data_IF_820333067757
#
_entry.id   IF_820333067757
#
_cell.length_a   1.000
_cell.length_b   1.000
_cell.length_c   1.000
_cell.angle_alpha   90.00
_cell.angle_beta   90.00
_cell.angle_gamma   90.00
#
_symmetry.space_group_name_H-M   'P 1'
#
loop_
_entity.id
_entity.type
_entity.pdbx_description
1 polymer ?
#
# COMPACT_ATOMS: atom_id res chain seq x y z
N UNK A 1 9.86 -8.05 -6.69
CA UNK A 1 9.04 -6.67 -5.95
C UNK A 1 7.80 -6.08 -6.77
N UNK A 2 6.81 -6.64 -6.66
CA UNK A 2 5.83 -6.21 -7.40
C UNK A 2 5.36 -5.33 -7.53
N UNK A 3 5.28 -4.43 -8.72
CA UNK A 3 4.59 -3.10 -8.80
C UNK A 3 3.13 -2.98 -8.54
N UNK A 4 2.51 -4.16 -8.99
CA UNK A 4 1.29 -4.14 -9.35
C UNK A 4 0.54 -4.55 -8.15
N UNK A 5 -0.37 -3.43 -6.80
CA UNK A 5 -1.11 -3.52 -5.79
C UNK A 5 -1.93 -4.39 -6.00
N UNK A 6 -3.03 -4.60 -7.37
CA UNK A 6 -4.36 -5.57 -7.41
C UNK A 6 -3.43 -6.65 -7.41
N UNK A 7 -2.06 -7.38 -7.61
CA UNK A 7 -1.49 -8.62 -8.02
C UNK A 7 -0.68 -8.85 -6.39
N UNK A 8 -0.35 -7.63 -5.60
CA UNK A 8 0.31 -8.16 -4.21
C UNK A 8 -0.28 -9.37 -3.68
N UNK A 9 0.36 -10.02 -3.38
CA UNK A 9 -0.03 -11.10 -2.29
C UNK A 9 -0.84 -10.83 -1.32
N UNK A 10 -0.29 -10.01 -0.87
CA UNK A 10 -0.92 -9.30 0.21
C UNK A 10 -2.01 -8.61 0.50
N UNK A 11 -2.74 -8.28 -0.97
CA UNK A 11 -4.05 -7.78 -1.33
C UNK A 11 -4.86 -9.00 -1.60
N UNK A 12 -4.01 -9.54 -2.44
CA UNK A 12 -5.08 -10.96 -2.68
C UNK A 12 -5.23 -11.98 -1.22
N UNK A 13 -4.62 -11.39 -0.88
CA UNK A 13 -4.74 -12.20 0.76
C UNK A 13 -5.47 -11.51 2.29
N UNK A 14 -5.40 -10.28 1.65
CA UNK A 14 -6.27 -9.23 2.26
C UNK A 14 -7.65 -9.16 1.58
N UNK A 15 -8.34 -9.48 0.53
CA UNK A 15 -9.33 -9.95 0.16
C UNK A 15 -10.01 -11.58 0.67
N UNK A 16 -9.31 -12.53 0.86
CA UNK A 16 -9.45 -13.72 1.20
C UNK A 16 -9.59 -13.53 2.48
N UNK A 17 -9.31 -13.02 3.52
CA UNK A 17 -9.06 -12.76 4.79
C UNK A 17 -10.20 -12.24 5.24
N UNK A 18 -10.37 -11.29 4.81
CA UNK A 18 -11.21 -9.97 5.13
C UNK A 18 -12.11 -9.78 4.12
N UNK A 19 -12.79 -10.22 3.29
CA UNK A 19 -14.04 -10.11 2.13
C UNK A 19 -14.51 -8.95 2.34
N UNK A 20 -14.93 -8.24 1.18
CA UNK A 20 -15.40 -6.76 1.10
C UNK A 20 -16.64 -6.40 2.15
N UNK A 21 -17.61 -7.24 1.92
CA UNK A 21 -18.44 -7.22 2.61
C UNK A 21 -18.46 -7.75 4.03
N UNK A 22 -17.97 -7.80 4.16
CA UNK A 22 -17.47 -8.13 6.05
C UNK A 22 -16.84 -6.06 6.54
N UNK A 23 -16.07 -5.74 5.23
CA UNK A 23 -15.57 -4.18 5.61
C UNK A 23 -16.77 -3.16 5.71
N UNK A 24 -17.43 -3.39 5.26
CA UNK A 24 -19.10 -2.96 5.32
C UNK A 24 -19.64 -2.93 6.90
N UNK A 25 -18.96 -3.48 7.51
CA UNK A 25 -20.05 -4.06 8.52
C UNK A 25 -19.85 -2.74 9.96
N UNK A 26 -20.05 -2.74 10.63
CA UNK A 26 -20.07 -1.94 12.36
C UNK A 26 -18.34 -2.09 12.27
N UNK A 27 -17.64 -3.49 12.70
CA UNK A 27 -16.48 -3.95 13.10
C UNK A 27 -15.55 -4.31 11.72
N UNK A 28 -16.25 -4.05 10.35
CA UNK A 28 -15.25 -3.80 9.63
C UNK A 28 -13.59 -3.39 9.67
N UNK A 29 -13.98 -2.11 9.73
CA UNK A 29 -12.78 -0.97 9.92
C UNK A 29 -11.95 -1.56 10.93
N UNK A 30 -12.24 -1.62 12.24
CA UNK A 30 -11.45 -2.36 13.16
C UNK A 30 -10.42 -3.52 12.81
N UNK A 31 -11.23 -4.35 11.60
CA UNK A 31 -10.93 -5.43 11.47
C UNK A 31 -9.09 -5.12 10.40
N UNK A 32 -10.10 -4.35 9.74
CA UNK A 32 -8.78 -3.70 8.71
C UNK A 32 -7.46 -3.05 9.42
N UNK A 33 -8.47 -2.49 10.14
CA UNK A 33 -7.02 -1.64 11.00
C UNK A 33 -6.21 -2.99 11.51
N UNK A 34 -6.69 -3.83 12.31
CA UNK A 34 -5.82 -4.63 12.62
C UNK A 34 -5.17 -5.79 11.71
N UNK A 35 -5.32 -5.76 10.33
CA UNK A 35 -4.96 -6.28 9.24
C UNK A 35 -3.81 -5.19 8.75
N UNK A 36 -3.81 -4.34 8.34
CA UNK A 36 -2.99 -3.33 8.47
C UNK A 36 -1.82 -2.91 9.60
N UNK A 37 -2.05 -3.51 10.68
CA UNK A 37 -1.09 -3.74 11.90
C UNK A 37 -0.32 -5.13 11.54
N UNK A 38 -0.48 -5.89 10.88
CA UNK A 38 0.28 -7.34 11.22
C UNK A 38 1.46 -7.31 10.31
N UNK A 39 1.51 -5.80 9.22
CA UNK A 39 2.37 -6.10 8.11
C UNK A 39 2.87 -6.49 7.48
N UNK A 40 2.15 -6.70 6.15
CA UNK A 40 1.43 -7.88 5.25
C UNK A 40 2.78 -8.60 4.29
N UNK A 41 3.50 -8.71 4.42
CA UNK A 41 4.58 -9.89 3.38
C UNK A 41 5.00 -11.14 3.79
N UNK A 42 6.37 -11.47 3.31
CA UNK A 42 6.59 -12.96 3.45
C UNK A 42 6.50 -13.82 4.61
N UNK A 43 6.90 -13.09 5.81
CA UNK A 43 7.28 -13.61 6.87
C UNK A 43 5.93 -13.76 7.98
N UNK A 44 4.55 -12.99 7.14
CA UNK A 44 3.20 -13.05 7.83
C UNK A 44 1.90 -14.15 7.20
N UNK A 45 2.72 -14.91 5.94
CA UNK A 45 2.35 -15.71 5.20
C UNK A 45 1.46 -16.87 5.59
N UNK A 46 1.98 -17.40 6.81
CA UNK A 46 2.20 -18.58 7.50
C UNK A 46 0.38 -18.03 8.24
N UNK A 47 0.64 -17.13 9.13
CA UNK A 47 -0.16 -16.81 9.95
C UNK A 47 -1.49 -16.48 8.85
N UNK A 48 -1.53 -16.09 7.88
CA UNK A 48 -2.56 -15.17 7.24
C UNK A 48 -3.25 -16.89 6.63
N UNK A 49 -2.80 -17.37 6.00
CA UNK A 49 -3.09 -18.90 5.82
C UNK A 49 -3.61 -19.72 6.46
N UNK A 50 -3.35 -19.58 7.61
CA UNK A 50 -4.04 -20.27 9.10
C UNK A 50 -5.11 -19.64 9.02
N UNK A 51 -5.26 -17.94 9.23
CA UNK A 51 -6.55 -16.99 9.28
C UNK A 51 -7.52 -17.36 8.16
N UNK A 52 -7.22 -18.03 7.01
CA UNK A 52 -8.05 -17.85 5.62
C UNK A 52 -8.52 -19.54 6.50
N UNK A 53 -8.08 -20.23 7.15
CA UNK A 53 -9.01 -21.52 7.22
C UNK A 53 -9.99 -21.58 8.43
N UNK A 54 -9.78 -20.64 8.89
CA UNK A 54 -10.49 -20.17 10.38
C UNK A 54 -12.24 -19.90 9.77
N UNK A 55 -12.85 -20.07 10.32
CA UNK A 55 -14.48 -19.79 9.91
C UNK A 55 -14.99 -18.47 10.40
N UNK A 56 -14.22 -18.18 10.85
CA UNK A 56 -14.47 -15.84 10.89
C UNK A 56 -13.44 -15.46 10.72
N UNK A 57 -12.47 -16.32 9.77
CA UNK A 57 -11.17 -15.32 9.20
C UNK A 57 -10.92 -14.42 10.00
N UNK A 58 -9.93 -13.39 9.47
CA UNK A 58 -9.97 -12.18 10.08
C UNK A 58 -10.78 -10.94 10.64
N UNK A 59 -12.32 -11.78 10.78
CA UNK A 59 -13.37 -10.64 10.86
C UNK A 59 -13.87 -10.84 12.63
N UNK A 60 -13.39 -9.50 12.94
CA UNK A 60 -13.20 -9.71 14.09
C UNK A 60 -14.54 -8.78 15.21
N UNK A 61 -15.08 -9.63 15.78
CA UNK A 61 -16.68 -9.22 16.17
C UNK A 61 -16.49 -8.30 17.62
N UNK A 62 -14.98 -8.65 17.67
CA UNK A 62 -15.04 -6.97 19.12
C UNK A 62 -13.58 -7.09 19.67
N UNK A 63 -13.32 -6.54 20.52
CA UNK A 63 -11.86 -6.59 20.76
C UNK A 63 -11.63 -7.74 21.32
N UNK A 64 -12.22 -8.56 22.36
CA UNK A 64 -11.74 -9.59 23.03
C UNK A 64 -11.45 -11.00 22.05
N UNK A 65 -12.15 -10.74 20.59
CA UNK A 65 -12.16 -11.77 19.86
C UNK A 65 -11.17 -11.51 19.43
N UNK A 66 -10.42 -10.11 18.65
CA UNK A 66 -9.26 -10.14 18.93
C UNK A 66 -8.03 -10.54 19.51
N UNK A 67 -8.13 -9.89 20.57
CA UNK A 67 -6.77 -10.26 21.48
C UNK A 67 -6.87 -11.89 21.65
N UNK A 68 -7.78 -12.31 21.94
CA UNK A 68 -7.62 -14.25 22.26
C UNK A 68 -6.98 -14.50 20.86
N UNK A 69 -7.35 -13.86 19.11
CA UNK A 69 -7.07 -14.28 18.55
C UNK A 69 -5.50 -14.31 18.48
N UNK A 70 -4.88 -13.34 18.64
CA UNK A 70 -3.26 -12.98 19.00
C UNK A 70 -2.80 -13.40 19.93
N UNK A 71 -3.66 -13.47 21.26
CA UNK A 71 -2.87 -14.22 22.08
C UNK A 71 -2.62 -15.76 21.81
N UNK A 72 -3.44 -16.58 21.44
CA UNK A 72 -3.60 -17.81 20.89
C UNK A 72 -2.42 -17.95 19.96
N UNK A 73 -2.44 -16.98 18.99
CA UNK A 73 -1.19 -16.94 18.00
C UNK A 73 0.37 -17.08 18.54
N UNK A 74 0.15 -16.10 19.76
CA UNK A 74 1.96 -15.91 20.46
C UNK A 74 1.90 -17.24 21.28
N UNK A 75 0.83 -17.94 21.68
CA UNK A 75 0.68 -18.74 23.46
C UNK A 75 1.54 -20.16 22.48
N UNK A 76 0.83 -20.38 21.11
CA UNK A 76 1.35 -21.30 20.10
C UNK A 76 2.59 -21.11 19.73
N UNK A 77 3.37 -19.93 18.63
CA UNK A 77 4.60 -19.51 18.73
C UNK A 77 5.34 -19.46 19.87
N UNK A 78 5.54 -19.58 21.14
CA UNK A 78 6.13 -19.96 22.89
C UNK A 78 6.29 -21.36 22.56
N UNK A 79 5.32 -22.08 22.47
CA UNK A 79 5.14 -23.52 22.77
C UNK A 79 5.85 -24.18 21.24
N UNK A 80 5.73 -23.56 20.41
CA UNK A 80 6.67 -24.43 18.63
C UNK A 80 8.34 -23.80 19.15
N UNK A 81 9.18 -22.90 20.33
CA UNK A 81 10.33 -22.33 20.35
C UNK A 81 10.51 -22.02 19.01
N UNK A 82 12.02 -21.72 18.81
CA UNK A 82 12.41 -20.84 17.68
C UNK A 82 12.29 -21.21 16.22
N UNK A 83 11.50 -22.93 16.61
CA UNK A 83 12.01 -23.43 15.15
C UNK A 83 9.81 -23.32 14.40
N UNK A 84 9.65 -22.80 14.61
CA UNK A 84 8.15 -23.00 14.04
C UNK A 84 7.87 -21.02 14.34
N UNK A 85 8.52 -20.43 13.28
CA UNK A 85 8.77 -18.81 13.97
C UNK A 85 7.43 -18.16 12.65
N UNK A 86 6.27 -18.21 12.39
CA UNK A 86 5.19 -18.19 12.86
C UNK A 86 4.99 -16.79 13.32
N UNK A 87 5.83 -15.69 12.30
CA UNK A 87 5.78 -14.11 12.02
C UNK A 87 4.46 -13.71 11.86
N UNK A 88 3.56 -13.08 13.08
CA UNK A 88 2.26 -12.80 12.77
C UNK A 88 2.44 -11.34 12.17
N UNK A 89 3.06 -10.61 12.83
CA UNK A 89 3.94 -9.37 12.31
C UNK A 89 4.88 -8.84 12.07
N UNK A 90 4.93 -8.07 10.84
CA UNK A 90 6.43 -7.75 10.04
C UNK A 90 6.60 -6.18 9.89
N UNK A 91 7.09 -5.79 11.44
CA UNK A 91 7.57 -4.01 11.26
C UNK A 91 8.35 -4.12 10.11
N UNK A 92 8.82 -4.44 9.06
CA UNK A 92 9.92 -4.21 8.17
C UNK A 92 8.70 -3.37 6.61
N UNK A 93 7.50 -4.02 6.94
CA UNK A 93 6.56 -3.32 5.51
C UNK A 93 6.15 -2.15 5.67
N UNK A 94 5.71 -2.09 6.77
CA UNK A 94 4.90 -0.45 7.17
C UNK A 94 5.51 -0.41 8.87
N UNK A 95 6.30 -0.89 9.53
CA UNK A 95 7.03 -0.71 10.86
C UNK A 95 7.85 0.11 10.67
N UNK A 96 8.66 0.61 9.73
CA UNK A 96 9.91 0.82 9.83
C UNK A 96 9.91 2.38 9.13
N UNK A 97 8.40 2.51 8.84
CA UNK A 97 8.12 4.01 8.51
C UNK A 97 7.05 4.59 9.81
N UNK A 98 6.43 3.64 10.08
CA UNK A 98 6.03 4.39 11.68
C UNK A 98 5.38 2.83 12.45
N UNK A 99 6.39 2.60 13.83
CA UNK A 99 6.51 1.75 14.74
C UNK A 99 5.00 1.46 15.03
N UNK A 100 3.68 1.93 15.01
CA UNK A 100 2.37 1.72 15.13
C UNK A 100 1.97 0.81 14.12
N UNK A 101 2.51 0.71 12.74
CA UNK A 101 1.62 -0.56 12.16
C UNK A 101 2.32 -1.93 13.18
N UNK A 102 3.55 -2.02 14.01
CA UNK A 102 3.64 -3.13 14.70
C UNK A 102 2.47 -3.39 15.55
N UNK A 103 2.59 -4.88 15.76
CA UNK A 103 1.31 -5.73 16.61
C UNK A 103 1.75 -4.65 18.30
N UNK A 104 3.08 -5.01 18.28
CA UNK A 104 3.37 -4.32 19.85
C UNK A 104 4.30 -3.16 19.55
N UNK A 105 3.95 -2.50 19.46
CA UNK A 105 4.38 -1.00 19.04
C UNK A 105 5.39 -0.22 20.44
N UNK A 106 6.34 0.09 20.14
CA UNK A 106 7.48 0.44 21.14
C UNK A 106 7.01 2.14 21.11
N UNK A 107 6.43 2.39 21.99
CA UNK A 107 6.11 3.60 22.55
C UNK A 107 7.62 4.49 23.39
N UNK A 108 7.46 6.17 22.85
CA UNK A 108 8.18 6.56 23.66
C UNK A 108 7.14 7.06 24.91
N UNK A 109 7.80 6.89 26.37
CA UNK A 109 6.48 7.38 27.71
C UNK A 109 7.30 8.43 28.32
N UNK A 110 7.14 8.90 29.25
CA UNK A 110 7.81 10.05 30.17
C UNK A 110 9.18 9.60 30.08
N UNK A 111 9.38 10.94 30.49
CA UNK A 111 11.43 11.26 30.61
C UNK A 111 12.22 10.14 29.72
N UNK A 112 11.80 9.75 28.41
CA UNK A 112 12.55 8.97 27.39
C UNK A 112 13.02 7.32 27.57
N UNK A 113 11.42 7.31 28.39
CA UNK A 113 11.99 6.07 28.82
C UNK A 113 10.68 5.24 27.76
N UNK A 114 11.32 3.90 26.80
CA UNK A 114 10.88 3.06 26.14
C UNK A 114 9.93 1.99 26.53
N UNK A 115 8.77 1.93 26.32
CA UNK A 115 7.67 1.08 26.61
C UNK A 115 6.86 0.12 25.48
N UNK A 116 6.73 -1.61 25.11
CA UNK A 116 6.00 -1.68 24.51
C UNK A 116 4.51 -2.12 24.73
N UNK A 117 3.65 -1.58 23.79
CA UNK A 117 2.06 -1.79 24.19
C UNK A 117 1.76 -3.19 24.49
N UNK A 118 0.77 -3.20 25.54
CA UNK A 118 0.02 -4.42 25.34
C UNK A 118 -1.02 -4.82 23.80
N UNK A 119 -1.23 -5.96 23.44
CA UNK A 119 -2.57 -6.31 22.26
C UNK A 119 -3.57 -5.15 23.06
N UNK A 120 -4.02 -5.59 24.21
CA UNK A 120 -5.32 -4.57 24.24
C UNK A 120 -4.71 -3.02 24.49
N UNK A 121 -3.56 -2.62 24.29
CA UNK A 121 -3.49 -1.06 24.50
C UNK A 121 -3.69 -0.36 22.87
N UNK A 122 -3.43 -1.49 22.31
CA UNK A 122 -2.68 -1.09 20.65
C UNK A 122 -4.36 -1.23 20.12
N UNK A 123 -5.08 -2.13 20.44
CA UNK A 123 -6.35 -2.44 19.79
C UNK A 123 -7.29 -2.20 19.92
N UNK A 124 -7.62 -1.64 21.60
CA UNK A 124 -8.45 -1.09 22.01
C UNK A 124 -9.06 0.31 21.16
N UNK A 125 -8.08 1.09 20.54
CA UNK A 125 -9.03 2.46 20.35
C UNK A 125 -9.02 2.29 18.59
N UNK A 126 -8.66 0.61 18.04
CA UNK A 126 -9.60 0.84 16.75
C UNK A 126 -11.52 -0.08 16.83
N UNK A 127 -11.33 -0.47 18.33
CA UNK A 127 -12.86 -0.95 18.45
C UNK A 127 -13.55 -0.41 19.28
N UNK A 128 -13.14 1.10 19.77
CA UNK A 128 -13.83 2.24 20.36
C UNK A 128 -15.42 2.62 19.91
N UNK A 129 -16.35 2.60 20.40
CA UNK A 129 -17.60 2.86 19.85
C UNK A 129 -17.98 3.60 18.93
N UNK A 130 -17.31 4.91 19.52
CA UNK A 130 -17.14 6.02 18.44
C UNK A 130 -16.55 5.94 17.12
N UNK A 131 -15.47 5.25 17.39
CA UNK A 131 -14.68 4.82 15.97
C UNK A 131 -15.45 3.46 14.98
N UNK A 132 -16.18 3.17 15.58
CA UNK A 132 -17.67 2.25 15.06
C UNK A 132 -18.57 2.64 14.53
N UNK A 133 -19.16 3.62 15.39
CA UNK A 133 -19.83 4.11 14.91
C UNK A 133 -19.70 5.64 14.03
N UNK A 134 -18.67 6.38 13.71
CA UNK A 134 -18.09 7.00 12.95
C UNK A 134 -18.21 6.26 11.48
N UNK A 135 -17.60 5.02 11.43
CA UNK A 135 -17.18 4.22 10.35
C UNK A 135 -18.94 4.05 9.74
N UNK A 136 -19.54 3.61 10.55
CA UNK A 136 -20.78 2.71 10.16
C UNK A 136 -21.75 4.08 9.18
N UNK A 137 -21.75 5.36 10.09
CA UNK A 137 -21.68 7.00 10.09
C UNK A 137 -20.86 6.84 8.36
N UNK A 138 -19.92 6.88 8.22
CA UNK A 138 -19.16 7.36 6.75
C UNK A 138 -20.14 6.59 5.35
N UNK A 139 -19.99 5.32 5.91
CA UNK A 139 -20.55 3.96 4.89
C UNK A 139 -21.98 4.53 4.48
N UNK A 140 -22.51 4.91 5.32
CA UNK A 140 -24.01 5.66 4.75
C UNK A 140 -24.99 4.22 4.23
N UNK A 141 -25.06 4.34 3.70
CA UNK A 141 -26.69 3.08 2.68
C UNK A 141 -25.11 2.54 2.42
N UNK A 142 -23.86 2.30 1.74
CA UNK A 142 -23.36 0.62 1.95
C UNK A 142 -23.20 0.51 3.44
N UNK A 143 -23.30 0.16 4.50
CA UNK A 143 -23.24 -0.15 5.57
C UNK A 143 -23.80 -1.38 4.96
N UNK A 144 -22.86 -2.58 5.55
CA UNK A 144 -24.00 -4.31 5.99
C UNK A 144 -24.22 -4.49 4.48
N UNK A 145 -23.80 -4.02 2.97
CA UNK A 145 -23.88 -4.35 1.58
C UNK A 145 -22.49 -4.93 1.52
N UNK A 146 -22.68 -5.73 0.35
CA UNK A 146 -21.49 -5.89 -0.39
C UNK A 146 -21.61 -4.97 -1.50
N UNK A 147 -19.68 -4.34 -1.50
CA UNK A 147 -19.39 -2.91 -2.28
C UNK A 147 -19.54 -3.27 -3.62
N UNK A 148 -19.51 -4.70 -4.54
CA UNK A 148 -18.82 -5.10 -5.68
C UNK A 148 -20.40 -5.17 -5.97
N UNK A 149 -21.72 -5.36 -5.29
CA UNK A 149 -22.90 -5.75 -5.79
C UNK A 149 -23.43 -4.16 -5.76
N UNK A 150 -23.35 -3.53 -4.92
CA UNK A 150 -24.64 -2.41 -4.70
C UNK A 150 -24.08 -1.54 -5.82
N UNK A 151 -25.21 -0.95 -6.28
CA UNK A 151 -25.77 0.80 -7.37
C UNK A 151 -25.65 1.98 -6.33
N UNK A 152 -24.67 1.79 -5.02
CA UNK A 152 -25.37 2.41 -3.74
C UNK A 152 -23.58 3.68 -4.82
N UNK A 153 -23.98 4.99 -4.45
CA UNK A 153 -23.00 6.05 -4.53
C UNK A 153 -21.70 5.78 -3.60
N UNK A 154 -20.62 5.63 -4.16
CA UNK A 154 -19.36 5.05 -3.30
C UNK A 154 -18.80 7.07 -2.28
N UNK A 155 -17.82 6.72 -1.66
CA UNK A 155 -17.25 7.33 -1.22
C UNK A 155 -16.17 8.00 -1.92
N UNK A 156 -15.55 9.10 -2.23
CA UNK A 156 -14.45 9.56 -3.36
C UNK A 156 -13.44 8.67 -1.81
N UNK A 157 -11.81 8.71 -2.77
CA UNK A 157 -10.52 8.21 -2.12
C UNK A 157 -10.32 9.50 -1.18
N UNK A 158 -10.19 10.86 -1.48
CA UNK A 158 -10.29 11.83 -0.43
C UNK A 158 -11.12 12.06 0.67
N UNK A 159 -12.46 11.69 0.48
CA UNK A 159 -13.66 11.45 1.62
C UNK A 159 -12.52 10.75 2.64
N UNK A 160 -12.33 8.86 2.29
CA UNK A 160 -11.85 8.32 2.90
C UNK A 160 -10.17 8.47 4.23
N UNK A 161 -9.55 9.68 2.91
CA UNK A 161 -8.54 10.53 3.43
C UNK A 161 -8.65 10.99 4.96
N UNK A 162 -9.59 11.64 4.16
CA UNK A 162 -10.24 12.97 5.37
C UNK A 162 -10.83 12.38 6.71
N UNK A 163 -11.76 11.36 6.46
CA UNK A 163 -12.43 10.43 7.33
C UNK A 163 -11.47 9.77 8.48
N UNK A 164 -10.21 8.66 7.74
CA UNK A 164 -9.24 8.75 8.60
C UNK A 164 -8.23 9.43 9.41
N UNK A 165 -8.13 10.40 8.75
CA UNK A 165 -6.79 11.65 9.78
C UNK A 165 -8.18 11.89 10.67
N UNK A 166 -9.45 12.43 10.20
CA UNK A 166 -10.52 12.67 11.82
C UNK A 166 -10.26 11.69 12.88
N UNK A 167 -10.50 10.32 12.28
CA UNK A 167 -10.72 9.89 13.43
C UNK A 167 -9.44 9.78 14.68
N UNK A 168 -8.58 10.81 14.83
CA UNK A 168 -7.59 10.91 15.09
C UNK A 168 -6.69 9.38 15.87
N UNK A 169 -6.60 8.39 15.15
CA UNK A 169 -6.11 7.08 15.53
C UNK A 169 -4.56 7.21 15.16
N UNK A 170 -3.97 7.03 16.37
CA UNK A 170 -2.33 7.12 16.23
C UNK A 170 -2.21 6.29 15.19
N UNK A 171 -0.77 6.44 14.30
CA UNK A 171 -0.42 5.84 13.29
C UNK A 171 -0.78 6.08 11.67
N UNK A 172 -2.10 6.81 11.97
CA UNK A 172 -2.89 7.52 10.82
C UNK A 172 -2.82 9.09 10.29
N UNK A 173 -2.12 10.16 11.74
CA UNK A 173 -1.91 11.67 11.75
C UNK A 173 -1.42 12.51 10.21
N UNK A 174 -0.56 11.63 9.21
CA UNK A 174 -0.20 11.93 8.02
C UNK A 174 0.74 10.61 7.58
N UNK A 175 0.80 10.76 5.97
CA UNK A 175 2.03 9.78 5.71
C UNK A 175 1.38 8.91 4.85
N UNK A 176 2.11 7.91 4.65
CA UNK A 176 2.13 6.06 4.11
C UNK A 176 1.06 5.69 4.99
N UNK A 177 0.59 5.72 6.10
CA UNK A 177 -0.47 5.01 6.85
C UNK A 177 -1.65 5.04 6.31
N UNK A 178 -2.09 6.41 6.02
CA UNK A 178 -3.21 6.92 5.54
C UNK A 178 -3.71 7.00 4.20
N UNK A 179 -2.29 6.38 3.12
CA UNK A 179 -2.64 6.61 1.92
C UNK A 179 -2.97 4.77 1.74
N UNK A 180 -2.08 4.20 2.53
CA UNK A 180 -2.14 2.42 2.52
C UNK A 180 -3.67 2.13 2.85
N UNK A 181 -4.33 3.24 3.77
CA UNK A 181 -6.01 3.05 4.17
C UNK A 181 -6.73 3.37 3.33
N UNK A 182 -6.50 4.08 2.53
CA UNK A 182 -7.48 4.78 1.60
C UNK A 182 -7.24 3.87 0.38
N UNK A 183 -6.06 3.93 -0.48
CA UNK A 183 -6.09 2.56 -1.64
C UNK A 183 -6.76 1.17 -1.15
N UNK A 184 -6.62 0.57 0.11
CA UNK A 184 -7.01 -0.77 0.38
C UNK A 184 -8.71 -0.36 0.52
N UNK A 185 -9.15 0.46 0.86
CA UNK A 185 -10.58 1.10 0.55
C UNK A 185 -10.81 0.71 -0.83
N UNK A 186 -10.22 1.43 -1.63
CA UNK A 186 -10.78 1.54 -3.10
C UNK A 186 -10.82 0.05 -3.86
N UNK A 187 -10.05 -0.64 -3.28
CA UNK A 187 -8.97 -2.03 -3.89
C UNK A 187 -10.38 -3.42 -3.10
N UNK A 188 -10.80 -2.82 -1.84
CA UNK A 188 -12.11 -3.41 -1.52
C UNK A 188 -13.15 -2.79 -2.06
N UNK A 189 -13.53 -1.91 -3.31
CA UNK A 189 -14.80 -1.29 -3.57
C UNK A 189 -15.90 -0.55 -2.39
N UNK A 190 -14.89 0.10 -1.71
CA UNK A 190 -16.15 0.78 -0.61
C UNK A 190 -15.60 2.00 -1.17
N UNK A 191 -14.72 2.84 -1.94
CA UNK A 191 -14.51 3.64 -2.49
C UNK A 191 -14.29 3.85 -3.94
N UNK A 192 -14.48 5.06 -4.49
CA UNK A 192 -13.92 5.42 -5.89
C UNK A 192 -12.51 5.76 -5.74
N UNK A 193 -11.85 5.00 -7.35
CA UNK A 193 -9.86 5.63 -7.06
C UNK A 193 -10.13 6.98 -7.22
N UNK A 194 -8.30 7.40 -6.68
CA UNK A 194 -8.31 8.87 -6.63
C UNK A 194 -8.33 9.56 -8.13
N UNK A 195 -8.39 10.07 -8.62
CA UNK A 195 -8.13 10.90 -9.98
C UNK A 195 -6.57 11.09 -9.86
N UNK A 196 -6.04 11.36 -11.16
CA UNK A 196 -4.30 11.51 -10.99
C UNK A 196 -3.95 13.14 -10.43
N UNK A 197 -5.29 13.87 -10.27
CA UNK A 197 -4.80 15.71 -9.83
C UNK A 197 -4.89 15.34 -8.31
N UNK A 198 -5.84 14.30 -8.14
CA UNK A 198 -6.11 14.29 -6.65
C UNK A 198 -4.67 13.06 -5.80
N UNK A 199 -4.55 12.28 -6.39
CA UNK A 199 -2.90 11.77 -6.02
C UNK A 199 -1.86 12.61 -6.20
N UNK A 200 -1.56 13.54 -7.40
CA UNK A 200 -0.49 14.39 -7.38
C UNK A 200 -0.99 15.20 -6.38
N UNK A 201 -1.66 15.80 -5.81
CA UNK A 201 -2.06 16.58 -4.74
C UNK A 201 -1.68 16.14 -3.15
N UNK A 202 -1.48 14.72 -2.93
CA UNK A 202 -1.51 14.08 -2.42
C UNK A 202 0.32 14.13 -2.11
N UNK A 203 1.01 13.57 -3.31
CA UNK A 203 2.20 13.82 -3.28
C UNK A 203 2.67 15.10 -3.28
N UNK A 204 2.60 16.00 -3.58
CA UNK A 204 2.94 17.49 -3.56
C UNK A 204 2.84 17.94 -1.69
N UNK A 205 1.92 16.80 -0.99
CA UNK A 205 1.60 17.15 0.47
C UNK A 205 2.96 16.57 1.17
N UNK A 206 3.10 15.50 0.51
CA UNK A 206 3.85 14.69 1.20
C UNK A 206 5.47 13.56 0.70
N UNK A 207 6.05 15.05 0.13
CA UNK A 207 7.25 14.78 -0.62
C UNK A 207 8.35 14.23 0.13
N UNK A 208 8.45 13.89 0.99
CA UNK A 208 9.33 12.70 2.09
C UNK A 208 9.17 11.63 1.40
N UNK A 209 8.25 11.39 0.18
CA UNK A 209 8.16 9.81 0.18
C UNK A 209 8.09 9.27 -1.01
N UNK A 210 8.40 8.03 -1.70
CA UNK A 210 8.97 7.40 -2.47
C UNK A 210 8.59 8.13 -3.89
N UNK A 211 7.34 8.55 -4.33
CA UNK A 211 6.77 8.62 -5.27
C UNK A 211 7.34 10.05 -5.76
N UNK A 212 7.16 10.87 -4.52
CA UNK A 212 8.40 12.61 -4.92
C UNK A 212 9.24 12.06 -5.84
N UNK A 213 10.54 10.96 -4.97
CA UNK A 213 11.96 10.82 -5.38
C UNK A 213 11.51 10.39 -6.59
N UNK A 214 10.54 8.90 -6.99
CA UNK A 214 10.43 8.69 -7.98
C UNK A 214 10.64 9.59 -9.59
N UNK A 215 9.60 10.08 -9.17
CA UNK A 215 9.32 11.40 -10.60
C UNK A 215 10.74 12.30 -10.81
N UNK A 216 11.43 12.21 -9.52
CA UNK A 216 13.11 13.27 -9.51
C UNK A 216 13.96 11.98 -10.26
N UNK A 217 13.61 10.89 -9.70
CA UNK A 217 14.25 9.53 -10.46
C UNK A 217 14.32 9.54 -12.23
N UNK A 218 12.94 9.50 -12.47
CA UNK A 218 12.68 9.67 -13.86
C UNK A 218 12.64 10.93 -14.26
N UNK A 219 13.20 11.97 -14.01
CA UNK A 219 14.02 12.80 -13.68
C UNK A 219 13.75 14.80 -14.39
N UNK A 220 12.20 14.58 -13.50
CA UNK A 220 11.75 15.72 -12.78
C UNK A 220 12.21 16.57 -12.25
N UNK A 221 12.73 17.65 -12.89
CA UNK A 221 13.69 19.01 -12.38
C UNK A 221 12.57 19.34 -10.91
N UNK A 222 12.34 18.75 -9.54
CA UNK A 222 11.36 18.64 -8.72
C UNK A 222 12.70 19.25 -7.47
N UNK A 223 12.82 20.58 -7.09
CA UNK A 223 13.73 20.74 -6.10
C UNK A 223 12.94 20.65 -4.73
N UNK A 224 13.28 20.54 -3.34
CA UNK A 224 12.48 19.95 -2.57
C UNK A 224 11.44 21.06 -2.12
N UNK A 225 11.69 22.50 -2.26
CA UNK A 225 10.66 23.39 -2.49
C UNK A 225 9.69 23.70 -3.46
N UNK A 226 9.86 22.22 -4.40
CA UNK A 226 9.19 22.63 -5.53
C UNK A 226 7.70 22.90 -5.05
N UNK A 227 6.55 24.01 -5.91
CA UNK A 227 5.52 24.41 -6.27
C UNK A 227 4.54 23.30 -6.19
N UNK A 228 3.19 23.35 -5.80
CA UNK A 228 2.15 21.99 -5.94
C UNK A 228 1.81 21.92 -7.52
N UNK A 229 1.93 22.80 -7.96
CA UNK A 229 1.18 23.11 -9.50
C UNK A 229 2.26 22.04 -10.40
N UNK A 230 3.50 22.56 -10.55
CA UNK A 230 5.15 21.93 -10.79
C UNK A 230 4.78 20.11 -10.43
N UNK A 231 4.73 19.57 -9.10
CA UNK A 231 4.48 18.30 -9.10
C UNK A 231 3.29 17.93 -9.51
N UNK A 232 2.60 18.83 -9.87
CA UNK A 232 0.80 18.35 -9.90
C UNK A 232 1.16 18.08 -11.78
N UNK A 233 1.48 19.09 -12.67
CA UNK A 233 2.20 18.89 -13.96
C UNK A 233 2.99 17.43 -14.21
N UNK A 234 4.55 17.46 -13.14
CA UNK A 234 5.29 16.26 -13.32
C UNK A 234 4.40 15.00 -13.40
N UNK A 235 3.48 14.69 -12.22
CA UNK A 235 2.96 13.21 -12.18
C UNK A 235 2.01 13.24 -13.06
N UNK A 236 1.17 14.37 -13.87
CA UNK A 236 -0.30 14.24 -14.64
C UNK A 236 1.02 13.82 -16.31
N UNK A 237 1.88 14.65 -16.40
CA UNK A 237 2.80 13.98 -17.21
C UNK A 237 3.34 12.28 -17.74
N UNK A 238 3.71 12.21 -16.44
CA UNK A 238 4.10 10.73 -15.81
C UNK A 238 2.83 10.03 -16.11
N UNK A 239 1.68 10.18 -15.35
CA UNK A 239 0.54 9.39 -15.76
C UNK A 239 0.29 8.77 -17.22
N UNK A 240 -0.39 10.48 -17.91
CA UNK A 240 -0.72 10.31 -18.93
C UNK A 240 -0.09 9.83 -20.12
N UNK A 241 1.70 10.03 -19.62
CA UNK A 241 2.80 9.31 -20.79
C UNK A 241 2.49 7.78 -20.66
N UNK A 242 2.30 6.90 -19.45
CA UNK A 242 1.77 5.72 -18.95
C UNK A 242 0.36 5.09 -20.03
N UNK A 243 -0.51 6.03 -19.33
CA UNK A 243 -1.68 5.81 -20.02
C UNK A 243 -1.37 5.80 -21.68
N UNK A 244 -0.58 6.31 -22.44
CA UNK A 244 -0.40 6.57 -23.74
C UNK A 244 0.04 5.08 -24.52
N UNK A 245 0.95 4.97 -23.68
CA UNK A 245 2.34 3.98 -23.95
C UNK A 245 1.92 2.42 -23.63
N UNK A 246 0.96 2.76 -22.50
CA UNK A 246 0.33 0.94 -22.43
C UNK A 246 -1.09 0.61 -23.24
N UNK A 247 -0.95 -0.53 -23.48
CA UNK A 247 -2.36 -0.56 -24.34
C UNK A 247 -3.63 -1.22 -23.67
N UNK A 248 -5.04 -1.52 -24.19
CA UNK A 248 -5.76 -1.22 -23.17
C UNK A 248 -6.13 -2.63 -22.89
N UNK A 249 -5.53 -3.68 -23.14
CA UNK A 249 -5.41 -4.70 -22.37
C UNK A 249 -3.65 -4.90 -21.02
N UNK A 250 -2.96 -4.33 -21.39
CA UNK A 250 -1.99 -4.24 -20.61
C UNK A 250 -2.37 -3.18 -19.24
N UNK A 251 -3.21 -2.33 -19.38
CA UNK A 251 -4.21 -1.38 -18.60
C UNK A 251 -4.76 -1.73 -17.66
N UNK A 252 -5.65 -3.16 -18.48
CA UNK A 252 -6.39 -4.46 -17.97
C UNK A 252 -5.94 -5.09 -16.83
N UNK A 253 -4.61 -5.72 -17.31
CA UNK A 253 -3.94 -6.87 -16.53
C UNK A 253 -2.70 -5.64 -15.41
N UNK A 254 -2.75 -4.72 -15.67
CA UNK A 254 -2.02 -3.57 -14.49
C UNK A 254 -3.04 -3.24 -13.49
N UNK A 255 -4.11 -3.42 -13.67
CA UNK A 255 -4.75 -2.51 -13.06
C UNK A 255 -4.53 -0.74 -13.17
N UNK A 256 -4.02 -0.40 -14.37
CA UNK A 256 -3.84 1.20 -14.83
C UNK A 256 -4.43 2.29 -14.04
N UNK A 257 -4.54 2.73 -12.66
CA UNK A 257 -4.93 3.58 -12.30
C UNK A 257 -3.57 4.72 -11.38
N UNK A 258 -4.19 5.51 -10.71
CA UNK A 258 -3.81 6.60 -10.12
C UNK A 258 -2.95 6.24 -8.77
N UNK A 259 -3.40 5.19 -8.80
CA UNK A 259 -2.40 4.38 -7.28
C UNK A 259 -1.68 3.57 -8.37
N UNK A 260 -1.95 2.89 -9.54
CA UNK A 260 -0.63 2.32 -9.83
C UNK A 260 0.24 3.32 -10.24
N UNK A 261 0.14 4.22 -10.90
CA UNK A 261 0.93 5.22 -11.11
C UNK A 261 2.09 5.70 -9.91
N UNK A 262 1.50 6.05 -8.82
CA UNK A 262 2.34 6.45 -7.45
C UNK A 262 3.07 4.90 -7.06
N UNK A 263 2.68 4.13 -7.06
CA UNK A 263 3.42 3.28 -6.49
C UNK A 263 4.47 2.81 -7.49
N UNK A 264 4.53 2.87 -8.88
CA UNK A 264 5.60 2.77 -9.63
C UNK A 264 6.81 3.73 -9.67
N UNK A 265 6.21 4.76 -9.04
CA UNK A 265 7.19 5.39 -8.82
C UNK A 265 7.76 5.44 -7.55
N UNK A 266 7.10 4.92 -6.36
CA UNK A 266 7.45 4.64 -5.18
C UNK A 266 8.86 3.57 -5.06
N UNK A 267 8.45 2.32 -6.20
CA UNK A 267 9.16 1.30 -6.41
C UNK A 267 10.71 1.68 -7.44
N UNK A 268 10.29 2.25 -8.17
CA UNK A 268 11.91 2.65 -8.91
C UNK A 268 12.77 3.25 -8.41
N UNK A 269 12.98 4.45 -7.44
CA UNK A 269 13.95 4.45 -6.98
C UNK A 269 14.48 3.65 -5.56
N UNK A 270 13.49 2.31 -5.24
CA UNK A 270 13.91 1.04 -4.83
C UNK A 270 15.13 0.48 -5.49
N UNK A 271 14.28 0.05 -6.80
CA UNK A 271 15.05 -0.87 -7.74
C UNK A 271 16.09 -0.08 -8.24
N UNK A 272 16.43 1.14 -8.10
CA UNK A 272 17.23 2.34 -8.54
C UNK A 272 18.58 1.96 -7.72
N UNK A 273 18.54 1.90 -6.19
CA UNK A 273 19.31 1.73 -5.49
C UNK A 273 19.82 0.33 -5.51
N UNK A 274 18.76 -0.83 -5.53
CA UNK A 274 19.52 -2.22 -5.46
C UNK A 274 20.13 -2.19 -6.49
N UNK A 275 20.13 -2.19 -7.62
CA UNK A 275 20.85 -1.94 -9.09
C UNK A 275 22.14 -1.80 -8.85
N UNK A 276 22.12 -0.22 -7.96
CA UNK A 276 23.21 -0.05 -7.61
C UNK A 276 24.47 -0.72 -6.41
N UNK A 277 23.33 -1.18 -5.65
CA UNK A 277 24.38 -2.55 -4.56
C UNK A 277 24.94 -3.47 -5.10
N UNK A 278 23.95 -3.98 -6.27
CA UNK A 278 24.85 -5.68 -6.64
C UNK A 278 25.78 -4.82 -7.55
N UNK A 279 26.40 -3.60 -7.96
CA UNK A 279 27.81 -3.64 -8.32
C UNK A 279 27.86 -3.66 -9.77
N UNK A 280 26.37 -3.88 -10.54
CA UNK A 280 26.67 -4.39 -11.83
C UNK A 280 25.34 -3.85 -12.24
N UNK A 281 24.94 -2.83 -12.94
CA UNK A 281 23.72 -2.68 -14.50
C UNK A 281 23.98 -1.01 -14.66
N UNK A 282 24.58 -0.88 -15.93
CA UNK A 282 23.82 0.58 -16.15
C UNK A 282 22.35 0.11 -16.70
N UNK A 283 21.49 0.34 -15.70
CA UNK A 283 19.96 0.89 -15.98
C UNK A 283 19.54 0.55 -17.07
N UNK A 284 20.13 1.89 -17.88
CA UNK A 284 19.54 2.22 -19.59
C UNK A 284 20.05 0.96 -20.17
N UNK A 285 21.35 0.65 -20.11
CA UNK A 285 21.90 -0.28 -21.04
C UNK A 285 20.98 -1.63 -20.89
N UNK A 286 21.00 -1.94 -19.44
CA UNK A 286 20.07 -3.27 -19.17
C UNK A 286 18.49 -3.22 -19.61
N UNK A 287 18.06 -2.08 -19.56
CA UNK A 287 16.79 -2.00 -19.87
C UNK A 287 16.37 -1.91 -21.48
N UNK A 288 17.83 -1.81 -22.07
CA UNK A 288 18.00 -1.78 -23.47
C UNK A 288 18.41 -2.86 -24.13
N UNK A 289 19.48 -3.93 -23.40
CA UNK A 289 19.38 -5.17 -23.83
C UNK A 289 18.50 -6.03 -23.42
N UNK A 290 17.86 -6.46 -22.14
CA UNK A 290 16.62 -7.04 -22.00
C UNK A 290 15.01 -6.93 -23.19
N UNK A 291 15.33 -5.69 -23.79
CA UNK A 291 14.54 -4.53 -25.12
C UNK A 291 14.65 -5.29 -26.72
N UNK A 292 15.95 -4.86 -26.54
CA UNK A 292 16.49 -5.40 -27.84
C UNK A 292 16.74 -6.47 -28.15
N UNK A 293 16.57 -7.40 -27.37
CA UNK A 293 15.98 -9.09 -28.21
C UNK A 293 14.08 -8.56 -27.71
N UNK A 294 13.56 -9.21 -29.19
CA UNK A 294 12.57 -9.49 -29.18
C UNK A 294 11.30 -10.15 -28.22
N UNK A 295 11.78 -10.36 -26.49
CA UNK A 295 10.92 -11.25 -25.72
C UNK A 295 10.36 -10.62 -24.85
N UNK A 296 10.07 -9.45 -24.56
CA UNK A 296 9.10 -8.76 -24.03
C UNK A 296 7.65 -9.66 -24.26
N UNK A 297 7.22 -10.49 -23.74
CA UNK A 297 6.07 -11.38 -23.68
C UNK A 297 5.24 -11.15 -22.87
N UNK A 298 4.32 -10.55 -22.94
CA UNK A 298 2.73 -10.28 -22.38
C UNK A 298 2.54 -11.18 -21.38
N UNK A 299 2.32 -10.39 -20.21
CA UNK A 299 2.02 -10.45 -18.61
C UNK A 299 3.64 -11.42 -18.34
N UNK A 300 4.48 -11.79 -18.79
CA UNK A 300 5.82 -12.88 -18.27
C UNK A 300 6.68 -12.19 -17.51
N UNK A 301 6.50 -10.74 -17.72
CA UNK A 301 7.40 -10.15 -16.04
C UNK A 301 6.86 -9.92 -15.15
N UNK A 302 5.68 -10.09 -14.75
CA UNK A 302 4.41 -9.97 -13.99
C UNK A 302 5.16 -10.69 -12.70
N UNK A 303 5.80 -12.12 -12.96
CA UNK A 303 6.21 -12.96 -12.02
C UNK A 303 7.58 -13.24 -11.71
N UNK A 304 8.26 -12.73 -12.69
CA UNK A 304 9.93 -12.62 -12.54
C UNK A 304 10.47 -11.21 -12.01
N UNK A 305 11.03 -11.39 -10.62
CA UNK A 305 11.41 -10.63 -9.98
C UNK A 305 12.79 -10.04 -10.31
N UNK A 306 13.65 -10.44 -11.52
CA UNK A 306 14.54 -9.67 -11.89
C UNK A 306 14.41 -9.01 -12.91
N UNK A 307 12.79 -8.58 -13.62
CA UNK A 307 12.68 -8.54 -14.99
C UNK A 307 11.44 -7.08 -14.48
N UNK A 308 11.97 -5.83 -15.10
CA UNK A 308 11.29 -4.68 -14.62
C UNK A 308 9.67 -4.75 -15.41
N UNK A 309 8.25 -4.57 -14.67
CA UNK A 309 6.89 -5.03 -15.52
C UNK A 309 6.32 -4.30 -16.16
N UNK A 310 6.85 -3.09 -16.42
CA UNK A 310 6.78 -2.12 -17.89
C UNK A 310 7.41 -2.17 -18.59
N UNK A 311 6.95 -2.38 -20.01
CA UNK A 311 7.76 -2.23 -21.05
C UNK A 311 8.68 -0.91 -21.35
N UNK A 312 9.61 -1.31 -21.06
CA UNK A 312 10.53 0.00 -21.37
C UNK A 312 10.49 0.13 -23.06
N UNK A 313 10.63 1.10 -24.07
CA UNK A 313 10.15 1.31 -25.10
C UNK A 313 11.68 1.65 -25.95
N UNK A 314 11.93 1.06 -27.01
CA UNK A 314 12.83 1.23 -27.70
C UNK A 314 12.88 2.58 -28.39
N UNK A 315 12.15 3.49 -28.11
CA UNK A 315 11.54 5.04 -28.83
C UNK A 315 10.93 5.58 -27.19
N UNK A 316 11.45 5.24 -26.17
CA UNK A 316 11.53 5.86 -25.01
C UNK A 316 12.47 7.05 -25.45
N UNK A 317 12.10 8.08 -26.19
CA UNK A 317 13.49 8.99 -26.14
C UNK A 317 14.51 9.20 -25.18
N UNK A 318 15.28 8.86 -25.54
CA UNK A 318 16.70 9.07 -24.39
C UNK A 318 16.35 10.42 -23.90
N UNK A 319 15.87 11.32 -24.68
CA UNK A 319 15.15 12.67 -24.33
C UNK A 319 14.57 12.97 -22.81
N UNK A 320 13.72 12.30 -22.27
CA UNK A 320 13.06 12.56 -20.97
C UNK A 320 14.29 12.25 -20.20
N UNK A 321 14.93 11.05 -19.96
CA UNK A 321 16.26 10.54 -19.71
C UNK A 321 17.75 11.66 -19.78
N UNK A 322 17.47 12.25 -21.19
CA UNK A 322 18.61 13.13 -21.21
C UNK A 322 18.39 14.43 -20.99
N UNK A 323 17.09 15.06 -21.38
CA UNK A 323 16.45 16.35 -21.17
C UNK A 323 17.12 16.31 -19.42
N UNK A 324 17.48 15.26 -18.66
CA UNK A 324 17.16 15.57 -17.32
C UNK A 324 18.48 14.95 -16.85
N UNK A 325 19.21 14.44 -17.59
CA UNK A 325 20.84 14.33 -17.17
C UNK A 325 21.78 15.11 -17.64
N UNK A 326 21.79 15.55 -19.32
CA UNK A 326 22.41 16.32 -19.49
C UNK A 326 22.08 18.09 -19.60
N UNK A 327 20.89 18.45 -19.70
CA UNK A 327 20.43 19.69 -19.29
C UNK A 327 19.93 19.82 -17.70
N UNK A 328 20.41 20.62 -16.77
CA UNK A 328 19.85 20.80 -15.51
C UNK A 328 18.17 21.49 -15.66
#
# INVERSE_FOLDING_TARGET
MDPIRADLQGLKLLQRVLPPNVLTTKTGMSSLLVFMGTGQGTMTSDFLREMEERPDKMHFRSLQDCIHTFSDMEARCAALGASANIQYDNPAIYGQANSWYSTHPTVKGPHDTFFQLTLTQKFEPYFADEIQRSWEAFLGPLANEDPHNSDVPRKTWEEVLQWILESGLKGFGSGLGTLQFANNAVLCGIADGPSPAAMASWISANKTHGAFTGLQVVGFNLPPNASPAIIRAAFLCFYYWLEHCLSPEDRAVLHFDAIFAEQLLCKIGRWRHRMQTMGKIDLVAEAQKLFEGLDWQKGANLNDPSKFPIPSFKDFPISIFRLIVEEG
#
